data_IF_898611845722
#
_entry.id   IF_898611845722
#
_cell.length_a   1.000
_cell.length_b   1.000
_cell.length_c   1.000
_cell.angle_alpha   90.00
_cell.angle_beta   90.00
_cell.angle_gamma   90.00
#
_symmetry.space_group_name_H-M   'P 1'
#
loop_
_entity.id
_entity.type
_entity.pdbx_description
1 polymer ?
#
# COMPACT_ATOMS: atom_id res chain seq x y z
N UNK A 1 -51.42 -20.27 8.17
CA UNK A 1 -50.79 -20.04 7.36
C UNK A 1 -50.38 -18.53 8.11
N UNK A 2 -49.06 -19.12 8.80
CA UNK A 2 -48.15 -17.73 9.45
C UNK A 2 -46.64 -18.47 9.88
N UNK A 3 -46.22 -18.51 8.92
CA UNK A 3 -45.04 -18.82 9.47
C UNK A 3 -44.03 -17.62 9.79
N UNK A 4 -43.99 -17.32 11.22
CA UNK A 4 -43.27 -16.26 11.75
C UNK A 4 -41.96 -16.76 11.67
N UNK A 5 -41.24 -15.62 11.03
CA UNK A 5 -40.15 -16.01 10.79
C UNK A 5 -39.00 -14.73 11.65
N UNK A 6 -39.52 -15.32 12.92
CA UNK A 6 -38.61 -14.33 13.80
C UNK A 6 -37.17 -15.21 14.21
N UNK A 7 -36.29 -14.71 13.48
CA UNK A 7 -34.97 -15.26 13.78
C UNK A 7 -34.36 -14.53 15.04
N UNK A 8 -33.90 -15.43 16.26
CA UNK A 8 -33.72 -15.29 17.53
C UNK A 8 -32.85 -14.43 17.58
N UNK A 9 -33.43 -12.83 18.28
CA UNK A 9 -33.60 -11.25 18.97
C UNK A 9 -31.80 -11.34 19.69
N UNK A 10 -30.78 -12.58 19.46
CA UNK A 10 -30.43 -11.99 20.77
C UNK A 10 -29.13 -12.38 19.80
N UNK A 11 -28.59 -11.84 18.78
CA UNK A 11 -27.78 -10.94 17.92
C UNK A 11 -26.88 -9.93 19.11
N UNK A 12 -25.63 -10.30 19.72
CA UNK A 12 -25.14 -9.49 20.74
C UNK A 12 -24.60 -8.81 19.70
N UNK A 13 -24.67 -6.94 19.80
CA UNK A 13 -24.08 -5.81 19.39
C UNK A 13 -22.44 -5.83 18.99
N UNK A 14 -21.89 -6.61 19.74
CA UNK A 14 -20.24 -6.79 19.43
C UNK A 14 -19.94 -7.39 17.95
N UNK A 15 -20.96 -8.61 17.57
CA UNK A 15 -21.34 -9.26 16.45
C UNK A 15 -21.83 -8.54 15.07
N UNK A 16 -22.26 -7.29 15.30
CA UNK A 16 -22.63 -6.83 14.48
C UNK A 16 -21.41 -5.90 13.88
N UNK A 17 -21.15 -5.21 15.46
CA UNK A 17 -19.77 -4.57 15.05
C UNK A 17 -18.54 -5.12 14.33
N UNK A 18 -18.06 -6.41 15.00
CA UNK A 18 -17.24 -6.76 14.29
C UNK A 18 -17.22 -7.39 12.37
N UNK A 19 -18.45 -7.51 12.10
CA UNK A 19 -18.72 -7.76 11.00
C UNK A 19 -18.66 -6.81 10.16
N UNK A 20 -19.06 -5.23 10.33
CA UNK A 20 -18.61 -3.57 10.19
C UNK A 20 -17.30 -3.52 9.43
N UNK A 21 -16.50 -4.14 10.73
CA UNK A 21 -15.04 -4.02 10.50
C UNK A 21 -14.35 -4.59 9.64
N UNK A 22 -14.44 -6.24 9.27
CA UNK A 22 -14.80 -6.79 8.53
C UNK A 22 -14.58 -6.45 7.00
N UNK A 23 -15.70 -5.92 6.67
CA UNK A 23 -16.40 -5.34 5.16
C UNK A 23 -15.51 -4.00 4.85
N UNK A 24 -15.63 -3.24 6.38
CA UNK A 24 -14.68 -2.42 6.14
C UNK A 24 -13.18 -2.67 5.24
N UNK A 25 -13.06 -3.73 5.89
CA UNK A 25 -11.37 -4.16 5.90
C UNK A 25 -11.27 -4.21 4.67
N UNK A 26 -12.19 -5.68 3.83
CA UNK A 26 -12.29 -5.39 2.90
C UNK A 26 -12.65 -5.01 1.26
N UNK A 27 -13.40 -4.11 1.80
CA UNK A 27 -13.65 -2.24 0.59
C UNK A 27 -12.28 -1.66 0.38
N UNK A 28 -11.33 -1.64 1.59
CA UNK A 28 -10.53 -0.98 1.53
C UNK A 28 -9.09 -1.67 0.62
N UNK A 29 -9.37 -3.03 1.33
CA UNK A 29 -8.42 -3.63 0.33
C UNK A 29 -8.61 -3.87 -1.15
N UNK A 30 -9.98 -3.86 -1.63
CA UNK A 30 -10.41 -3.59 -3.00
C UNK A 30 -9.77 -2.66 -3.46
N UNK A 31 -10.09 -1.37 -2.97
CA UNK A 31 -9.88 -0.40 -2.92
C UNK A 31 -8.24 0.22 -3.42
N UNK A 32 -7.09 -0.74 -2.50
CA UNK A 32 -5.97 -0.24 -2.98
C UNK A 32 -5.23 -1.05 -3.94
N UNK A 33 -6.08 -2.29 -4.43
CA UNK A 33 -5.72 -3.12 -5.21
C UNK A 33 -5.87 -2.48 -6.52
N UNK A 34 -7.18 -1.63 -6.89
CA UNK A 34 -7.31 -0.83 -7.82
C UNK A 34 -6.05 0.13 -7.91
N UNK A 35 -6.16 0.73 -7.14
CA UNK A 35 -4.76 1.99 -6.65
C UNK A 35 -3.45 1.96 -7.33
N UNK A 36 -2.96 0.19 -6.80
CA UNK A 36 -1.97 -0.36 -7.41
C UNK A 36 -2.06 -0.83 -8.80
N UNK A 37 -3.21 -1.17 -9.44
CA UNK A 37 -3.30 -0.91 -10.66
C UNK A 37 -3.21 -0.17 -11.16
N UNK A 38 -3.20 0.90 -11.20
CA UNK A 38 -3.32 2.50 -11.71
C UNK A 38 -2.01 2.88 -11.55
N UNK A 39 -1.42 2.09 -10.77
CA UNK A 39 0.24 2.29 -10.86
C UNK A 39 0.96 1.77 -11.96
N UNK A 40 0.40 0.31 -11.37
CA UNK A 40 1.35 -0.63 -12.06
C UNK A 40 0.82 -0.48 -13.98
N UNK A 41 -0.53 -0.24 -14.57
CA UNK A 41 -0.70 -0.48 -16.05
C UNK A 41 0.13 0.87 -16.54
N UNK A 42 -0.26 1.99 -16.22
CA UNK A 42 0.23 2.83 -17.09
C UNK A 42 1.90 3.23 -17.33
N UNK A 43 2.39 2.73 -15.99
CA UNK A 43 3.74 2.49 -15.93
C UNK A 43 4.68 1.77 -16.84
N UNK A 44 3.67 0.31 -16.73
CA UNK A 44 3.93 -0.75 -17.84
C UNK A 44 3.96 -0.31 -19.28
N UNK A 45 3.08 0.10 -19.73
CA UNK A 45 2.31 0.28 -20.81
C UNK A 45 3.61 1.77 -21.56
N UNK A 46 3.61 2.99 -20.39
CA UNK A 46 4.65 3.52 -21.11
C UNK A 46 5.73 3.57 -21.21
N UNK A 47 6.50 2.53 -20.36
CA UNK A 47 7.54 2.00 -20.50
C UNK A 47 8.15 0.52 -21.89
N UNK A 48 6.48 -0.13 -21.64
CA UNK A 48 6.73 -1.05 -23.62
C UNK A 48 6.60 -0.01 -24.35
N UNK A 49 6.02 0.67 -24.32
CA UNK A 49 5.99 1.81 -25.83
C UNK A 49 7.51 2.69 -25.94
N UNK A 50 8.01 2.56 -24.78
CA UNK A 50 9.15 3.37 -24.85
C UNK A 50 10.50 2.35 -25.39
N UNK A 51 10.34 1.53 -25.75
CA UNK A 51 11.18 -0.13 -26.30
C UNK A 51 12.36 -0.40 -25.21
N UNK A 52 11.08 -0.55 -23.62
CA UNK A 52 11.78 -0.92 -22.55
C UNK A 52 12.23 0.27 -21.45
N UNK A 53 12.96 1.13 -22.20
CA UNK A 53 13.51 2.87 -21.60
C UNK A 53 12.22 3.19 -20.47
N UNK A 54 12.35 4.01 -19.64
CA UNK A 54 11.70 4.81 -18.82
C UNK A 54 11.07 5.67 -19.17
N UNK A 55 9.45 6.36 -19.25
CA UNK A 55 9.82 7.82 -19.35
C UNK A 55 9.57 8.73 -18.63
N UNK A 56 9.62 8.30 -17.27
CA UNK A 56 9.85 9.35 -16.20
C UNK A 56 11.67 10.07 -16.08
N UNK A 57 11.53 11.30 -16.03
CA UNK A 57 12.92 12.25 -16.59
C UNK A 57 13.25 12.14 -17.82
N UNK A 58 12.50 11.49 -18.08
CA UNK A 58 13.17 11.50 -19.86
C UNK A 58 13.81 13.59 -20.37
N UNK A 59 14.16 13.79 -21.39
CA UNK A 59 14.34 14.74 -21.75
C UNK A 59 14.35 15.01 -23.22
N UNK A 60 15.04 16.09 -23.89
CA UNK A 60 14.92 16.27 -25.42
C UNK A 60 16.25 15.49 -25.65
N UNK A 61 17.16 15.07 -24.81
CA UNK A 61 18.01 14.24 -25.42
C UNK A 61 18.14 12.65 -25.41
N UNK A 62 16.95 12.49 -24.35
CA UNK A 62 16.90 10.59 -24.06
C UNK A 62 15.72 10.96 -23.47
N UNK A 63 15.58 9.43 -22.78
CA UNK A 63 14.59 8.53 -21.64
C UNK A 63 15.48 8.59 -20.51
N UNK A 64 14.69 8.14 -19.69
CA UNK A 64 14.69 8.40 -18.39
C UNK A 64 15.90 7.04 -17.75
N UNK A 65 16.56 6.71 -16.64
CA UNK A 65 17.01 5.14 -16.31
C UNK A 65 15.42 4.06 -15.87
N UNK A 66 15.97 3.32 -17.15
CA UNK A 66 15.29 1.82 -16.23
C UNK A 66 14.74 1.94 -15.47
N UNK A 67 15.63 1.54 -14.40
CA UNK A 67 15.77 1.41 -12.75
C UNK A 67 14.47 2.18 -11.91
N UNK A 68 14.41 3.23 -12.76
CA UNK A 68 13.07 4.07 -11.86
C UNK A 68 11.95 3.66 -12.29
N UNK A 69 11.74 3.02 -12.95
CA UNK A 69 10.43 2.61 -13.69
C UNK A 69 10.15 1.28 -13.04
N UNK A 70 11.00 0.61 -13.18
CA UNK A 70 11.59 -1.16 -12.33
C UNK A 70 11.21 -0.88 -11.34
N UNK A 71 11.75 0.02 -10.32
CA UNK A 71 11.49 0.17 -9.04
C UNK A 71 9.87 0.51 -8.79
N UNK A 72 8.81 1.29 -9.38
CA UNK A 72 7.86 1.86 -9.40
C UNK A 72 7.12 0.90 -9.32
N UNK A 73 7.17 -0.13 -10.79
CA UNK A 73 6.40 -1.52 -11.17
C UNK A 73 6.74 -2.26 -9.42
N UNK A 74 7.49 -2.65 -9.42
CA UNK A 74 8.41 -3.48 -8.53
C UNK A 74 7.86 -3.61 -7.22
N UNK A 75 7.89 -2.11 -6.35
CA UNK A 75 6.77 -1.73 -4.95
C UNK A 75 4.89 -1.89 -5.81
N UNK A 76 4.48 -1.19 -6.32
CA UNK A 76 3.32 -1.65 -6.97
C UNK A 76 3.05 -3.27 -6.95
N UNK A 77 3.93 -3.82 -7.58
CA UNK A 77 3.48 -5.09 -7.82
C UNK A 77 3.22 -6.35 -6.12
N UNK A 78 4.41 -5.61 -5.38
CA UNK A 78 4.56 -5.84 -3.91
C UNK A 78 3.16 -5.75 -2.99
N UNK A 79 2.31 -4.52 -3.12
CA UNK A 79 1.64 -4.24 -2.83
C UNK A 79 0.39 -4.34 -2.84
N UNK A 80 -0.17 -5.03 -4.09
CA UNK A 80 -0.87 -5.57 -4.86
C UNK A 80 -1.19 -7.18 -4.43
N UNK A 81 0.28 -7.63 -4.18
CA UNK A 81 0.19 -9.00 -3.85
C UNK A 81 -0.26 -9.05 -2.60
N UNK A 82 0.19 -8.37 -1.41
CA UNK A 82 -0.22 -8.56 -0.35
C UNK A 82 -1.27 -7.77 0.32
N UNK A 83 -2.15 -6.58 -1.11
CA UNK A 83 -3.15 -6.17 -0.82
C UNK A 83 -4.32 -7.04 -1.03
N UNK A 84 -4.15 -8.23 -2.27
CA UNK A 84 -5.17 -9.45 -2.47
C UNK A 84 -4.36 -10.61 -1.41
N UNK A 85 -3.61 -11.23 -1.40
CA UNK A 85 -3.33 -12.11 0.22
C UNK A 85 -4.35 -11.45 0.78
N UNK A 86 -4.43 -10.57 1.56
CA UNK A 86 -5.36 -9.88 2.87
C UNK A 86 -6.28 -9.76 2.91
N UNK A 87 -7.14 -9.39 1.45
CA UNK A 87 -8.19 -9.82 0.65
C UNK A 87 -8.69 -10.82 0.96
N UNK A 88 -8.30 -11.88 0.25
CA UNK A 88 -8.32 -13.52 0.36
C UNK A 88 -8.27 -13.95 1.60
N UNK A 89 -7.78 -13.45 2.70
CA UNK A 89 -8.07 -14.03 3.85
C UNK A 89 -8.83 -13.33 4.70
N UNK A 90 -9.33 -12.35 4.55
CA UNK A 90 -10.82 -11.44 4.71
C UNK A 90 -11.88 -11.96 4.63
N UNK A 91 -11.90 -12.47 3.28
CA UNK A 91 -13.21 -13.18 2.64
C UNK A 91 -13.38 -14.07 3.02
N UNK A 92 -12.09 -15.07 2.91
CA UNK A 92 -12.18 -16.34 3.62
C UNK A 92 -12.94 -16.86 4.91
N UNK A 93 -12.37 -15.82 6.00
CA UNK A 93 -13.30 -15.53 7.21
C UNK A 93 -14.26 -14.65 6.81
N UNK A 94 -14.92 -14.57 6.04
CA UNK A 94 -16.82 -13.72 5.99
C UNK A 94 -17.38 -15.01 5.34
N UNK A 95 -16.75 -15.77 4.60
CA UNK A 95 -17.20 -16.88 4.34
C UNK A 95 -17.31 -18.51 4.98
N UNK A 96 -16.27 -18.27 5.75
CA UNK A 96 -16.53 -19.86 6.76
C UNK A 96 -16.93 -19.55 7.88
N UNK A 97 -17.97 -20.64 7.96
CA UNK A 97 -18.64 -21.06 9.23
C UNK A 97 -17.67 -21.23 10.51
N UNK A 98 -18.21 -21.17 11.43
CA UNK A 98 -17.29 -20.93 12.78
C UNK A 98 -16.25 -22.42 13.27
N UNK A 99 -16.68 -23.13 12.55
CA UNK A 99 -15.82 -25.05 12.55
C UNK A 99 -14.82 -24.98 12.15
N UNK A 100 -14.41 -24.96 11.84
CA UNK A 100 -12.39 -25.49 10.75
C UNK A 100 -11.81 -25.00 11.69
N UNK A 101 -10.99 -25.93 12.76
CA UNK A 101 -9.83 -26.23 13.53
C UNK A 101 -8.30 -25.54 12.46
N UNK A 102 -8.61 -25.57 11.15
CA UNK A 102 -7.25 -24.82 10.58
C UNK A 102 -7.27 -23.26 10.29
N UNK A 103 -8.72 -22.59 10.62
CA UNK A 103 -8.78 -21.07 10.67
C UNK A 103 -7.75 -20.73 11.85
N UNK A 104 -8.36 -21.19 13.09
CA UNK A 104 -7.48 -20.80 14.71
C UNK A 104 -6.27 -21.01 14.93
N UNK A 105 -5.64 -22.08 13.75
CA UNK A 105 -3.59 -22.03 13.20
C UNK A 105 -3.46 -20.96 12.42
N UNK A 106 -4.16 -20.64 11.32
CA UNK A 106 -3.72 -19.97 10.53
C UNK A 106 -3.90 -17.93 10.66
N UNK A 107 -5.04 -18.18 11.61
CA UNK A 107 -5.55 -17.10 12.86
C UNK A 107 -4.14 -16.65 13.59
N UNK A 108 -3.85 -17.65 14.20
CA UNK A 108 -2.75 -17.47 15.21
C UNK A 108 -1.61 -17.67 14.77
N UNK A 109 -1.05 -17.81 12.98
CA UNK A 109 -0.37 -17.51 12.56
C UNK A 109 0.03 -15.82 11.90
N UNK A 110 -0.83 -15.03 11.93
CA UNK A 110 -1.26 -13.91 11.86
C UNK A 110 -1.35 -12.87 13.17
N UNK A 111 -1.79 -13.86 14.32
CA UNK A 111 -2.01 -13.33 15.55
C UNK A 111 -1.25 -13.36 16.93
N UNK A 112 -0.26 -14.29 16.63
CA UNK A 112 0.76 -14.75 17.42
C UNK A 112 1.29 -13.35 17.63
N UNK A 113 1.16 -12.65 19.18
CA UNK A 113 1.78 -11.65 19.14
C UNK A 113 2.89 -11.00 18.58
N UNK A 114 3.91 -11.47 18.49
CA UNK A 114 4.94 -11.64 17.68
C UNK A 114 5.22 -11.18 16.22
N UNK A 115 3.65 -11.78 15.15
CA UNK A 115 3.77 -11.38 14.17
C UNK A 115 3.52 -9.99 13.50
N UNK A 116 2.22 -10.10 14.79
CA UNK A 116 1.52 -8.09 14.72
C UNK A 116 2.73 -7.22 14.65
N UNK A 117 3.62 -7.41 15.15
CA UNK A 117 4.95 -6.20 14.79
C UNK A 117 5.33 -6.10 14.04
N UNK A 118 6.13 -7.35 13.46
CA UNK A 118 6.83 -7.83 11.98
C UNK A 118 5.42 -7.33 10.69
N UNK A 119 4.58 -7.49 10.55
CA UNK A 119 3.22 -6.96 9.58
C UNK A 119 3.53 -5.31 10.06
N UNK A 120 3.06 -4.70 11.41
CA UNK A 120 3.04 -3.33 11.14
C UNK A 120 4.31 -2.89 10.94
N UNK A 121 5.67 -3.30 11.17
CA UNK A 121 6.79 -2.93 10.38
C UNK A 121 7.10 -2.78 8.90
N UNK A 122 6.58 -4.40 8.21
CA UNK A 122 6.49 -4.11 6.98
C UNK A 122 5.62 -3.33 6.71
N UNK A 123 4.41 -3.39 7.35
CA UNK A 123 3.43 -1.76 6.83
C UNK A 123 3.97 -0.18 6.60
N UNK A 124 4.83 0.30 7.33
CA UNK A 124 5.50 1.25 7.47
C UNK A 124 6.64 1.38 6.58
N UNK A 125 7.30 0.15 6.51
CA UNK A 125 7.88 0.19 5.26
C UNK A 125 7.43 -0.07 3.89
N UNK A 126 6.70 -0.15 3.62
CA UNK A 126 5.67 -0.52 2.74
C UNK A 126 5.39 0.91 2.43
N UNK A 127 4.77 1.74 3.63
CA UNK A 127 3.90 2.95 3.77
C UNK A 127 5.32 4.08 2.98
N UNK A 128 6.87 4.29 3.64
CA UNK A 128 7.69 4.68 3.02
C UNK A 128 8.21 4.53 1.58
N UNK A 129 8.09 3.00 1.05
CA UNK A 129 8.30 3.24 0.00
C UNK A 129 7.46 3.26 -1.22
N UNK A 130 5.99 3.57 -0.77
CA UNK A 130 4.88 4.38 -1.37
C UNK A 130 4.96 5.66 -1.66
N UNK A 131 5.74 6.53 -0.50
CA UNK A 131 5.80 8.12 -0.44
C UNK A 131 6.93 8.17 -1.76
N UNK A 132 7.95 7.04 -1.61
CA UNK A 132 9.35 7.33 -2.18
C UNK A 132 8.65 6.97 -4.27
N UNK A 133 7.86 6.36 -3.89
CA UNK A 133 7.05 5.96 -5.67
C UNK A 133 6.55 7.28 -5.91
N UNK A 134 5.67 7.86 -4.83
CA UNK A 134 4.77 8.98 -5.57
C UNK A 134 5.70 10.29 -5.68
N UNK A 135 6.66 10.37 -4.63
CA UNK A 135 7.40 11.49 -5.36
C UNK A 135 8.29 11.33 -6.50
N UNK A 136 8.74 10.30 -6.81
CA UNK A 136 9.82 9.47 -7.86
C UNK A 136 8.97 9.92 -9.46
N UNK A 137 7.36 9.80 -9.04
CA UNK A 137 6.53 9.83 -10.33
C UNK A 137 5.57 11.47 -10.39
N UNK A 138 5.86 11.86 -8.89
CA UNK A 138 5.63 13.57 -9.40
C UNK A 138 6.70 14.46 -9.95
N UNK A 139 7.98 13.89 -9.67
CA UNK A 139 9.56 14.68 -10.04
C UNK A 139 9.24 13.83 -10.96
N UNK A 140 9.43 13.03 -11.53
CA UNK A 140 9.54 12.52 -12.74
C UNK A 140 8.77 13.13 -13.94
N UNK A 141 7.38 13.34 -13.41
CA UNK A 141 6.58 13.84 -14.22
C UNK A 141 6.86 15.52 -14.74
N UNK A 142 6.78 16.11 -13.61
CA UNK A 142 7.32 17.66 -13.59
C UNK A 142 8.77 17.68 -14.64
N UNK A 143 9.50 16.98 -14.22
CA UNK A 143 10.66 17.25 -15.33
C UNK A 143 10.74 16.77 -16.69
N UNK A 144 10.03 15.82 -16.68
CA UNK A 144 9.47 15.66 -18.23
C UNK A 144 8.70 16.97 -19.07
N UNK A 145 7.58 17.43 -17.85
CA UNK A 145 6.74 18.58 -18.62
C UNK A 145 8.39 19.67 -18.53
N UNK A 146 8.99 19.91 -17.93
CA UNK A 146 9.77 21.53 -17.71
C UNK A 146 10.27 21.05 -18.75
N UNK A 147 11.17 19.58 -19.26
CA UNK A 147 11.83 19.30 -20.72
C UNK A 147 11.21 19.60 -21.18
N UNK A 148 10.44 19.36 -21.60
CA UNK A 148 9.26 19.37 -23.24
C UNK A 148 8.82 20.31 -23.76
N UNK A 149 8.11 21.34 -22.61
CA UNK A 149 7.62 22.22 -22.77
C UNK A 149 8.26 23.72 -22.18
N UNK A 150 9.15 23.54 -20.96
CA UNK A 150 9.54 24.93 -20.71
C UNK A 150 8.68 25.93 -19.76
N UNK A 151 8.94 26.78 -19.28
CA UNK A 151 8.23 27.56 -18.60
C UNK A 151 6.71 28.20 -19.46
N UNK A 152 6.56 27.64 -20.40
CA UNK A 152 5.21 28.65 -21.40
C UNK A 152 4.06 27.89 -21.33
N UNK A 153 4.14 26.35 -21.80
CA UNK A 153 2.73 25.63 -21.78
C UNK A 153 2.38 24.79 -20.51
N UNK A 154 0.99 24.59 -20.19
CA UNK A 154 0.59 23.72 -19.43
C UNK A 154 1.05 22.73 -20.02
N UNK A 155 1.27 21.54 -19.05
CA UNK A 155 1.89 20.23 -19.82
C UNK A 155 0.09 19.47 -20.39
N UNK A 156 -0.96 19.73 -19.69
CA UNK A 156 -1.52 18.94 -20.54
C UNK A 156 -2.06 19.70 -21.38
N UNK A 157 -1.28 20.11 -22.86
CA UNK A 157 -1.40 20.75 -23.90
C UNK A 157 -0.46 19.80 -24.69
N UNK A 158 0.33 18.92 -23.99
CA UNK A 158 1.42 17.95 -24.36
C UNK A 158 0.62 16.44 -24.96
N UNK A 159 -0.49 16.16 -25.15
CA UNK A 159 -1.41 15.86 -25.52
C UNK A 159 -1.40 15.84 -27.04
N UNK A 160 -0.01 15.60 -27.70
CA UNK A 160 -0.23 15.52 -29.21
C UNK A 160 1.43 15.83 -29.25
N UNK A 161 1.99 16.34 -28.80
CA UNK A 161 3.32 15.98 -28.81
C UNK A 161 4.53 14.79 -29.77
N UNK A 162 4.97 15.65 -30.63
CA UNK A 162 5.86 14.33 -31.39
C UNK A 162 6.83 13.94 -30.54
N UNK A 163 6.86 13.20 -30.03
CA UNK A 163 8.24 12.58 -29.01
C UNK A 163 9.46 11.77 -29.71
N UNK A 164 10.79 12.41 -29.33
CA UNK A 164 12.22 11.55 -30.13
C UNK A 164 11.63 10.79 -31.15
N UNK A 165 10.48 9.65 -31.10
CA UNK A 165 10.37 8.41 -31.53
C UNK A 165 8.72 8.61 -31.29
N UNK A 166 8.18 8.72 -32.96
CA UNK A 166 7.34 8.73 -33.35
C UNK A 166 6.00 7.52 -33.16
N UNK A 167 6.66 6.68 -31.93
CA UNK A 167 5.85 5.27 -31.87
C UNK A 167 4.89 5.58 -30.60
N UNK A 168 5.56 6.65 -29.43
CA UNK A 168 5.01 6.49 -28.32
C UNK A 168 3.19 7.55 -28.42
N UNK A 169 2.59 6.86 -27.82
CA UNK A 169 0.92 7.31 -27.83
C UNK A 169 0.97 8.70 -27.22
N UNK A 170 0.04 9.46 -27.96
CA UNK A 170 -0.29 10.98 -27.38
C UNK A 170 -1.12 10.92 -26.17
N UNK A 171 -1.20 9.94 -25.48
CA UNK A 171 -2.12 9.43 -24.26
C UNK A 171 -1.19 9.63 -23.07
N UNK A 172 0.23 9.22 -23.28
CA UNK A 172 1.54 9.15 -22.63
C UNK A 172 1.29 10.30 -20.98
N UNK A 173 0.41 11.68 -21.69
CA UNK A 173 0.62 12.37 -20.51
C UNK A 173 -0.71 12.15 -19.14
N UNK A 174 -1.48 11.40 -20.15
CA UNK A 174 -3.06 11.48 -19.37
C UNK A 174 -2.40 10.01 -17.82
N UNK A 175 -1.80 8.84 -18.59
CA UNK A 175 -1.70 7.63 -18.01
C UNK A 175 -0.26 8.16 -16.92
N UNK A 176 0.62 8.97 -17.23
CA UNK A 176 1.31 9.55 -16.30
C UNK A 176 0.86 10.17 -15.01
N UNK A 177 -0.09 11.14 -15.12
CA UNK A 177 -1.04 11.47 -14.50
C UNK A 177 -1.96 10.76 -14.05
N UNK A 178 -2.88 9.91 -14.00
CA UNK A 178 -3.43 8.84 -13.80
C UNK A 178 -2.35 8.09 -12.61
N UNK A 179 -1.42 7.82 -13.00
CA UNK A 179 -0.50 6.79 -11.97
C UNK A 179 0.23 8.06 -10.77
N UNK A 180 0.44 8.87 -11.48
CA UNK A 180 0.63 9.92 -9.64
C UNK A 180 -0.03 10.54 -9.29
N UNK A 181 -1.31 10.55 -9.34
CA UNK A 181 -2.99 10.69 -8.70
C UNK A 181 -2.94 9.19 -7.95
N UNK A 182 -3.52 8.12 -8.50
CA UNK A 182 -3.54 7.06 -8.15
C UNK A 182 -1.93 6.65 -7.16
N UNK A 183 -0.66 7.00 -6.77
CA UNK A 183 0.23 6.73 -6.25
C UNK A 183 -0.12 7.89 -4.92
N UNK A 184 -0.46 9.16 -4.87
CA UNK A 184 -0.54 9.68 -3.75
C UNK A 184 -2.10 9.74 -3.29
N UNK A 185 -2.95 8.91 -3.90
CA UNK A 185 -3.91 8.40 -3.45
C UNK A 185 -3.85 7.18 -2.58
N UNK A 186 -3.06 5.98 -2.78
CA UNK A 186 -2.39 5.58 -2.46
C UNK A 186 -1.75 4.99 -1.45
N UNK A 187 -0.51 6.53 -1.59
CA UNK A 187 -0.15 6.37 -0.04
C UNK A 187 -1.21 7.52 1.01
N UNK A 188 -1.86 8.39 0.64
CA UNK A 188 -2.63 8.82 1.74
C UNK A 188 -3.92 7.68 2.83
N UNK A 189 -4.30 6.58 1.83
CA UNK A 189 -4.81 5.38 2.19
C UNK A 189 -4.01 4.19 2.90
N UNK A 190 -2.91 4.14 2.40
CA UNK A 190 -2.14 3.39 3.38
C UNK A 190 -1.75 4.03 4.32
N UNK A 191 -1.37 5.30 4.43
CA UNK A 191 -0.87 5.83 5.70
C UNK A 191 -2.40 5.48 6.84
N UNK A 192 -3.53 5.75 6.21
CA UNK A 192 -4.72 5.83 7.37
C UNK A 192 -4.59 4.14 7.71
N UNK A 193 -4.30 2.76 6.77
CA UNK A 193 -4.54 2.27 7.66
C UNK A 193 -3.22 1.80 8.33
N UNK A 194 -2.34 2.09 7.86
CA UNK A 194 -0.72 1.88 9.45
C UNK A 194 -1.00 2.74 10.39
N UNK A 195 -1.57 4.00 10.24
CA UNK A 195 -1.98 4.68 11.68
C UNK A 195 -3.35 3.84 12.85
N UNK A 196 -4.04 3.45 11.61
CA UNK A 196 -5.31 2.38 12.14
C UNK A 196 -4.70 1.53 13.15
N UNK A 197 -3.92 0.69 12.14
CA UNK A 197 -2.92 -0.77 12.80
C UNK A 197 -2.18 -0.04 14.24
N UNK A 198 -1.15 0.48 14.04
CA UNK A 198 -0.05 1.06 15.08
C UNK A 198 -1.46 1.65 16.31
N UNK A 199 -2.40 2.47 16.18
CA UNK A 199 -3.45 3.20 17.37
C UNK A 199 -4.07 1.46 17.78
N UNK A 200 -4.30 0.54 17.28
CA UNK A 200 -4.86 -0.80 17.62
C UNK A 200 -3.63 -1.19 18.53
N UNK A 201 -2.52 -1.47 17.73
CA UNK A 201 -1.40 -2.20 18.55
C UNK A 201 -1.15 -1.29 19.76
N UNK A 202 -1.18 0.10 19.79
CA UNK A 202 -0.78 0.93 21.08
C UNK A 202 -1.99 0.04 22.08
N UNK A 203 -3.02 -0.04 21.61
CA UNK A 203 -4.07 0.09 22.77
C UNK A 203 -4.17 -1.75 23.17
N UNK A 204 -3.83 -2.34 22.46
CA UNK A 204 -3.78 -3.41 23.17
C UNK A 204 -2.79 -4.13 23.45
N UNK A 205 -2.00 -3.33 24.29
CA UNK A 205 -0.72 -3.44 25.40
C UNK A 205 0.22 -4.07 24.94
N UNK A 206 0.43 -4.44 23.13
CA UNK A 206 1.11 -5.58 23.01
C UNK A 206 2.72 -4.75 22.81
N UNK A 207 2.85 -3.40 23.11
CA UNK A 207 4.20 -2.98 23.24
C UNK A 207 4.42 -2.51 23.98
N UNK A 208 3.91 -2.97 25.53
CA UNK A 208 4.62 -2.57 26.64
C UNK A 208 5.28 -4.01 27.10
N UNK A 209 5.29 -5.09 26.89
CA UNK A 209 6.65 -5.78 26.64
C UNK A 209 8.09 -5.13 26.29
N UNK A 210 7.91 -4.50 25.20
CA UNK A 210 9.21 -3.84 24.72
C UNK A 210 9.51 -2.74 25.35
N UNK A 211 8.85 -1.75 25.79
CA UNK A 211 9.21 -0.87 27.06
C UNK A 211 9.85 -1.43 28.23
N UNK A 212 9.17 -2.33 28.57
CA UNK A 212 9.43 -3.32 29.85
C UNK A 212 10.82 -3.88 29.85
N UNK A 213 11.09 -4.13 28.89
CA UNK A 213 12.74 -4.98 28.63
C UNK A 213 13.14 -3.80 28.38
N UNK A 214 13.07 -2.78 27.51
CA UNK A 214 14.22 -1.44 27.45
C UNK A 214 14.18 -0.63 28.83
N UNK A 215 13.82 -0.85 29.56
CA UNK A 215 13.14 -0.16 31.64
C UNK A 215 14.21 -1.37 31.66
N UNK A 216 14.17 -2.45 31.60
CA UNK A 216 15.45 -3.46 32.54
C UNK A 216 16.76 -3.37 31.66
N UNK A 217 16.97 -2.78 30.49
CA UNK A 217 18.39 -2.61 30.13
C UNK A 217 18.53 -1.36 30.34
N UNK A 218 18.19 -0.06 30.68
CA UNK A 218 18.47 0.89 30.97
C UNK A 218 18.66 0.83 32.71
N UNK A 219 18.09 -0.13 33.24
CA UNK A 219 18.34 -0.46 34.83
C UNK A 219 19.60 -1.16 35.07
N UNK A 220 19.84 -1.98 34.05
CA UNK A 220 20.76 -2.98 34.54
C UNK A 220 22.32 -2.44 34.15
N UNK A 221 22.92 -1.37 34.36
CA UNK A 221 23.67 -0.38 33.86
C UNK A 221 24.50 0.01 35.17
N UNK A 222 23.88 -0.20 36.31
CA UNK A 222 23.94 0.49 37.77
C UNK A 222 24.44 -0.79 38.76
N UNK A 223 24.62 -1.60 38.37
CA UNK A 223 24.98 -2.91 39.08
C UNK A 223 26.66 -3.99 38.68
N UNK A 224 27.65 -3.06 38.42
CA UNK A 224 28.61 -3.75 37.76
C UNK A 224 29.86 -3.28 38.52
N UNK A 225 30.21 -2.82 39.71
CA UNK A 225 31.31 -2.63 40.70
C UNK A 225 31.44 -3.03 41.96
N UNK A 226 31.10 -4.60 42.34
CA UNK A 226 31.74 -4.92 43.63
C UNK A 226 32.16 -6.09 43.35
N UNK A 227 33.27 -6.41 44.15
CA UNK A 227 34.00 -8.04 43.78
C UNK A 227 34.63 -8.44 42.71
N UNK A 228 35.98 -8.45 42.49
CA UNK A 228 37.24 -8.90 43.44
C UNK A 228 38.01 -7.94 43.84
#
# INVERSE_FOLDING_TARGET
MASDDTAPAFYPEWAKKSKQITIAGMICCGVLIILCLLIFIPLAVTKYEAGGSCFLYADTFGFGASSVCDYCIAIAVVLLILCAGRLGLLVYKFLEKPEHPVIEKASKWFSLYGVHLVIVLIDVALLVLLLVVACLVSVGTAHLCNSLFGSRSKCSDGNGVILPDESVSRSFHTSLSISETAAWIGFLFWLLVVIFEVYVAWKKDTLQPITSRMANLKGGDKGGSSAV
#
